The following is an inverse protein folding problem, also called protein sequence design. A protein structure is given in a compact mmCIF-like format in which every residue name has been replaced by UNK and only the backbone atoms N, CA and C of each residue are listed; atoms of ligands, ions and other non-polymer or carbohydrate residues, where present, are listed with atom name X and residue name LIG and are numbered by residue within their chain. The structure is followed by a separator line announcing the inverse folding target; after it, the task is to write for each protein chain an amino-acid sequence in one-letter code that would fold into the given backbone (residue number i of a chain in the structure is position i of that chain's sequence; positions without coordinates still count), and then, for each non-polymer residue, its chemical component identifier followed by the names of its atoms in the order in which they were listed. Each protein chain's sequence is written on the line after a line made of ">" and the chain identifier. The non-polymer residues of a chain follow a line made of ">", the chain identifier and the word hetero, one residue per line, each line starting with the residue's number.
data_IF_164323229353
#
_entry.id   IF_164323229353
#
_cell.length_a   1.000
_cell.length_b   1.000
_cell.length_c   1.000
_cell.angle_alpha   90.00
_cell.angle_beta   90.00
_cell.angle_gamma   90.00
#
_symmetry.space_group_name_H-M   'P 1'
#
loop_
_entity.id
_entity.type
_entity.pdbx_description
1 polymer ?
#
# COMPACT_ATOMS: atom_id res chain seq x y z
N UNK A 1 6.30 -5.01 -7.42
CA UNK A 1 5.27 -4.52 -6.30
C UNK A 1 5.48 -3.36 -5.60
N UNK A 2 4.32 -2.50 -5.41
CA UNK A 2 4.57 -1.14 -5.83
C UNK A 2 4.36 -0.94 -4.03
N UNK A 3 5.56 0.41 -4.20
CA UNK A 3 5.64 1.17 -3.07
C UNK A 3 4.14 1.72 -2.27
N UNK A 4 3.54 2.36 -2.38
CA UNK A 4 2.09 2.72 -2.17
C UNK A 4 1.32 1.31 -0.99
N UNK A 5 1.38 0.32 -1.88
CA UNK A 5 0.80 -0.66 -1.43
C UNK A 5 1.41 -1.06 0.26
N UNK A 6 2.80 -1.40 -0.15
CA UNK A 6 3.66 -1.50 1.47
C UNK A 6 3.57 -0.86 2.33
N UNK A 7 3.32 0.39 2.08
CA UNK A 7 3.31 1.81 3.01
C UNK A 7 1.87 1.49 3.94
N UNK A 8 0.68 1.26 2.47
CA UNK A 8 -0.61 1.35 3.42
C UNK A 8 -0.95 -0.02 4.47
N UNK A 9 0.34 -1.21 4.16
CA UNK A 9 0.23 -2.19 4.86
C UNK A 9 1.38 -2.31 6.04
N UNK A 10 1.56 -1.11 6.59
CA UNK A 10 2.86 -0.81 8.00
C UNK A 10 3.74 -1.28 7.61
N UNK A 11 4.60 -1.92 6.01
CA UNK A 11 6.19 -2.23 5.65
C UNK A 11 6.21 -1.23 5.22
N UNK A 12 6.95 -0.14 5.88
CA UNK A 12 7.64 0.99 5.64
C UNK A 12 8.63 0.49 5.21
N UNK A 13 9.80 -0.05 5.64
CA UNK A 13 10.72 -1.04 5.16
C UNK A 13 11.13 -0.97 3.91
N UNK A 14 9.99 -2.07 3.46
CA UNK A 14 9.59 -2.33 2.08
C UNK A 14 9.11 -1.40 0.98
N UNK A 15 8.45 -0.61 1.91
CA UNK A 15 7.98 0.99 0.76
C UNK A 15 8.61 1.65 0.55
N UNK A 16 9.93 1.63 1.37
CA UNK A 16 11.21 2.78 1.16
C UNK A 16 12.05 2.20 -0.69
N UNK A 17 11.95 1.11 -0.28
CA UNK A 17 12.99 0.18 -1.01
C UNK A 17 12.52 0.43 -2.33
N UNK A 18 10.85 0.41 -2.86
CA UNK A 18 10.44 0.36 -3.66
C UNK A 18 10.38 1.66 -4.36
N UNK A 19 9.96 2.75 -3.72
CA UNK A 19 9.78 4.20 -3.69
C UNK A 19 11.41 4.88 -4.17
N UNK A 20 12.60 4.16 -3.38
CA UNK A 20 13.21 4.57 -4.00
C UNK A 20 13.83 3.84 -5.13
N UNK A 21 13.62 2.68 -5.26
CA UNK A 21 13.69 2.46 -6.85
C UNK A 21 12.90 3.18 -7.74
N UNK A 22 11.31 3.55 -7.45
CA UNK A 22 10.93 4.58 -8.53
C UNK A 22 11.79 5.71 -8.80
N UNK A 23 12.12 6.46 -8.00
CA UNK A 23 12.61 7.69 -7.88
C UNK A 23 14.00 7.51 -9.03
N UNK A 24 14.79 6.51 -8.75
CA UNK A 24 15.74 6.04 -9.37
C UNK A 24 15.31 6.15 -10.95
N UNK A 25 14.50 5.73 -11.27
CA UNK A 25 14.12 5.14 -12.50
C UNK A 25 13.22 6.06 -13.12
N UNK A 26 12.64 6.89 -12.42
CA UNK A 26 11.75 8.05 -13.38
C UNK A 26 11.92 9.26 -12.21
N UNK A 27 13.50 10.37 -12.46
CA UNK A 27 13.82 11.48 -11.51
C UNK A 27 12.53 11.94 -11.14
N UNK A 28 12.11 12.70 -10.21
CA UNK A 28 11.34 13.54 -10.00
C UNK A 28 9.78 12.92 -9.79
N UNK A 29 9.54 12.24 -9.41
CA UNK A 29 8.40 11.22 -9.64
C UNK A 29 7.75 11.71 -8.03
N UNK A 30 7.07 12.69 -8.16
CA UNK A 30 6.26 13.36 -7.01
C UNK A 30 5.80 12.16 -6.34
N UNK A 31 4.90 11.44 -6.78
CA UNK A 31 4.19 10.14 -5.86
C UNK A 31 5.51 9.85 -5.13
N UNK A 32 6.81 9.09 -5.51
CA UNK A 32 7.62 8.34 -5.00
C UNK A 32 8.14 9.40 -3.60
N UNK A 33 8.35 10.84 -3.86
CA UNK A 33 8.82 11.41 -2.98
C UNK A 33 8.31 11.84 -1.59
N UNK A 34 6.46 12.05 -2.00
CA UNK A 34 5.89 12.71 -1.29
C UNK A 34 5.79 11.62 -0.27
N UNK A 35 5.54 9.93 -1.26
CA UNK A 35 5.39 8.75 0.28
C UNK A 35 6.94 8.50 1.36
N UNK A 36 7.83 8.93 0.40
CA UNK A 36 8.99 8.59 1.31
C UNK A 36 8.81 9.81 2.17
N UNK A 37 8.87 11.06 2.25
CA UNK A 37 8.45 12.10 3.20
C UNK A 37 7.50 11.61 4.00
N UNK A 38 6.32 11.23 3.92
CA UNK A 38 5.23 10.40 4.70
C UNK A 38 5.93 9.56 5.77
N UNK A 39 6.87 8.31 4.86
CA UNK A 39 7.04 7.42 5.49
C UNK A 39 8.08 7.89 6.56
N UNK A 40 9.10 8.73 6.41
CA UNK A 40 10.50 9.40 7.45
C UNK A 40 9.26 10.18 8.36
N UNK A 41 7.99 10.71 8.24
CA UNK A 41 7.33 10.58 9.42
C UNK A 41 6.48 9.93 10.56
N UNK A 42 6.93 8.86 9.98
CA UNK A 42 6.55 7.84 10.98
C UNK A 42 4.84 7.69 11.01
N UNK A 43 4.29 7.92 10.21
CA UNK A 43 2.85 8.24 10.22
C UNK A 43 2.34 7.14 9.25
N UNK A 44 1.45 6.19 9.69
CA UNK A 44 0.56 5.21 8.38
C UNK A 44 -0.52 6.67 8.02
N UNK A 45 -1.28 5.82 7.28
CA UNK A 45 -2.43 6.49 6.59
C UNK A 45 -3.40 6.18 7.43
N UNK A 46 -4.11 7.32 7.77
CA UNK A 46 -5.53 7.17 8.60
C UNK A 46 -6.70 5.77 8.33
N UNK A 47 -6.81 5.87 6.59
CA UNK A 47 -7.70 5.33 6.41
C UNK A 47 -6.94 3.98 6.14
N UNK A 48 -5.50 3.45 6.10
CA UNK A 48 -5.17 2.21 6.02
C UNK A 48 -5.43 1.56 7.25
N UNK A 49 -5.61 1.95 8.40
CA UNK A 49 -5.93 1.62 9.43
C UNK A 49 -7.73 1.12 9.55
N UNK A 50 -8.29 1.80 8.43
CA UNK A 50 -9.80 1.58 8.86
C UNK A 50 -10.40 0.19 7.75
N UNK A 51 -10.64 -0.86 8.40
CA UNK A 51 -11.14 -1.84 8.13
C UNK A 51 -12.28 -1.83 6.94
N UNK A 52 -13.21 -0.73 7.49
CA UNK A 52 -13.90 -0.01 5.99
C UNK A 52 -13.53 -0.12 4.60
N UNK A 53 -11.96 0.18 5.07
CA UNK A 53 -11.35 0.80 3.53
C UNK A 53 -10.64 -0.07 2.95
N UNK A 54 -10.74 -1.61 3.75
CA UNK A 54 -9.89 -2.68 3.10
C UNK A 54 -10.31 -2.90 1.67
N UNK A 55 -9.67 -3.47 1.21
CA UNK A 55 -9.88 -4.62 -0.23
C UNK A 55 -10.44 -5.59 0.17
N UNK A 56 -11.73 -5.75 0.37
CA UNK A 56 -12.25 -6.83 0.80
C UNK A 56 -12.21 -8.15 -0.65
N UNK A 57 -11.38 -9.37 -0.68
CA UNK A 57 -11.75 -9.90 -1.94
C UNK A 57 -13.66 -10.07 -2.24
N UNK A 58 -13.76 -10.63 -3.87
CA UNK A 58 -15.55 -10.74 -3.29
C UNK A 58 -15.53 -12.13 -2.93
N UNK A 59 -16.03 -12.03 -1.62
CA UNK A 59 -16.91 -13.25 -1.28
C UNK A 59 -17.00 -14.66 -2.17
N UNK A 60 -16.39 -15.68 -2.11
CA UNK A 60 -16.65 -16.32 -2.94
C UNK A 60 -18.11 -16.86 -3.03
N UNK A 61 -18.80 -17.30 -4.11
CA UNK A 61 -20.01 -17.35 -4.11
C UNK A 61 -20.80 -19.07 -3.12
N UNK A 62 -21.32 -18.88 -2.05
CA UNK A 62 -21.73 -19.86 -1.47
C UNK A 62 -21.63 -20.98 -2.37
N UNK A 63 -21.30 -21.83 -2.15
CA UNK A 63 -21.72 -23.39 -2.90
C UNK A 63 -22.72 -23.80 -1.98
N UNK A 64 -24.12 -23.14 -2.72
CA UNK A 64 -24.90 -24.30 -2.91
C UNK A 64 -25.41 -25.37 -3.81
N UNK A 65 -25.60 -26.39 -3.11
CA UNK A 65 -25.68 -27.97 -3.57
C UNK A 65 -25.16 -28.89 -3.94
N UNK A 66 -25.27 -29.54 -2.74
CA UNK A 66 -25.39 -30.87 -2.47
C UNK A 66 -26.39 -31.86 -1.77
N UNK A 67 -27.67 -31.95 -2.68
CA UNK A 67 -28.71 -32.31 -2.30
C UNK A 67 -28.52 -34.14 -2.13
#
# INVERSE_FOLDING_TARGET
>A
MSGWFEYARGRGSRASVYLDAAEREVPGYRLARLLQELLHRGGLPAWGRCRATARTPPSAPARDGAV
#
